data_IF_072030005013
#
_entry.id   IF_072030005013
#
_cell.length_a   1.000
_cell.length_b   1.000
_cell.length_c   1.000
_cell.angle_alpha   90.00
_cell.angle_beta   90.00
_cell.angle_gamma   90.00
#
_symmetry.space_group_name_H-M   'P 1'
#
loop_
_entity.id
_entity.type
_entity.pdbx_description
1 polymer ?
#
# COMPACT_ATOMS: atom_id res chain seq x y z
N UNK A 1 -14.17 -7.18 -31.59
CA UNK A 1 -13.07 -6.45 -31.48
C UNK A 1 -12.03 -6.65 -30.22
N UNK A 2 -11.28 -7.33 -30.72
CA UNK A 2 -10.34 -8.39 -29.93
C UNK A 2 -8.91 -7.42 -29.07
N UNK A 3 -8.96 -6.00 -29.83
CA UNK A 3 -7.79 -5.15 -29.84
C UNK A 3 -8.43 -4.37 -28.34
N UNK A 4 -9.48 -4.60 -27.75
CA UNK A 4 -10.08 -3.85 -26.69
C UNK A 4 -9.97 -4.55 -25.33
N UNK A 5 -9.79 -5.91 -25.51
CA UNK A 5 -9.73 -6.83 -24.51
C UNK A 5 -8.53 -7.15 -24.01
N UNK A 6 -7.26 -7.19 -24.95
CA UNK A 6 -5.64 -6.75 -24.81
C UNK A 6 -5.86 -5.56 -23.65
N UNK A 7 -5.97 -4.96 -24.16
CA UNK A 7 -5.75 -3.16 -23.22
C UNK A 7 -6.48 -3.50 -21.37
N UNK A 8 -7.79 -3.53 -21.67
CA UNK A 8 -8.33 -4.27 -20.29
C UNK A 8 -7.47 -5.19 -19.11
N UNK A 9 -7.00 -6.05 -19.83
CA UNK A 9 -6.01 -6.99 -19.63
C UNK A 9 -4.86 -6.27 -19.08
N UNK A 10 -4.32 -5.73 -19.89
CA UNK A 10 -3.04 -4.65 -19.53
C UNK A 10 -3.16 -4.43 -17.87
N UNK A 11 -4.41 -3.15 -18.34
CA UNK A 11 -4.65 -2.36 -17.05
C UNK A 11 -4.73 -3.17 -16.15
N UNK A 12 -5.81 -4.31 -15.89
CA UNK A 12 -5.56 -4.63 -14.96
C UNK A 12 -4.46 -5.29 -13.70
N UNK A 13 -3.71 -5.68 -14.89
CA UNK A 13 -2.75 -6.77 -14.12
C UNK A 13 -1.57 -5.26 -13.80
N UNK A 14 -1.47 -3.94 -14.39
CA UNK A 14 -1.17 -2.71 -14.26
C UNK A 14 -1.58 -2.24 -12.59
N UNK A 15 -2.89 -2.44 -12.64
CA UNK A 15 -3.57 -2.09 -11.65
C UNK A 15 -3.14 -3.32 -10.20
N UNK A 16 -3.22 -3.94 -10.32
CA UNK A 16 -2.65 -5.49 -9.47
C UNK A 16 -1.33 -5.42 -8.78
N UNK A 17 -0.27 -4.77 -9.69
CA UNK A 17 0.99 -4.87 -9.19
C UNK A 17 1.26 -3.40 -8.56
N UNK A 18 0.49 -2.78 -8.88
CA UNK A 18 0.71 -1.21 -8.26
C UNK A 18 -0.38 -1.37 -6.50
N UNK A 19 -1.15 -2.08 -6.46
CA UNK A 19 -2.00 -2.48 -5.45
C UNK A 19 -0.90 -3.62 -4.44
N UNK A 20 -0.83 -4.71 -5.09
CA UNK A 20 0.39 -5.54 -4.16
C UNK A 20 1.58 -4.56 -3.73
N UNK A 21 2.24 -3.54 -4.51
CA UNK A 21 3.05 -3.14 -4.45
C UNK A 21 3.08 -1.82 -3.06
N UNK A 22 2.01 -1.42 -2.81
CA UNK A 22 1.23 -0.21 -1.55
C UNK A 22 0.88 -0.86 -0.64
N UNK A 23 0.42 -2.58 -1.05
CA UNK A 23 0.34 -3.37 0.01
C UNK A 23 1.73 -3.84 1.46
N UNK A 24 2.88 -3.97 0.05
CA UNK A 24 4.14 -4.66 0.56
C UNK A 24 5.03 -3.25 1.42
N UNK A 25 4.78 -1.91 0.77
CA UNK A 25 5.29 -0.66 1.60
C UNK A 25 4.50 -0.53 2.66
N UNK A 26 2.90 -0.68 2.49
CA UNK A 26 2.46 -0.52 4.05
C UNK A 26 2.69 -1.00 4.95
N UNK A 27 2.88 -2.14 4.93
CA UNK A 27 2.54 -3.28 5.56
C UNK A 27 3.88 -3.52 6.28
N UNK A 28 5.43 -3.03 5.97
CA UNK A 28 6.75 -3.03 5.86
C UNK A 28 6.74 -1.61 6.78
N UNK A 29 6.19 -0.98 6.76
CA UNK A 29 6.00 0.76 7.26
C UNK A 29 4.97 0.36 8.60
N UNK A 30 4.16 -0.14 8.47
CA UNK A 30 3.17 -0.50 9.62
C UNK A 30 3.96 -1.75 10.59
N UNK A 31 4.36 -2.32 10.14
CA UNK A 31 5.53 -3.51 11.35
C UNK A 31 6.57 -2.59 11.42
N UNK A 32 7.43 -2.26 10.99
CA UNK A 32 8.13 -0.62 11.43
C UNK A 32 7.90 0.56 12.56
N UNK A 33 6.76 0.86 12.45
CA UNK A 33 5.82 1.61 13.56
C UNK A 33 5.75 0.74 14.48
N UNK A 34 4.87 -0.17 14.59
CA UNK A 34 5.06 -1.38 15.80
C UNK A 34 6.33 -2.05 16.51
N UNK A 35 7.31 -1.49 15.75
CA UNK A 35 8.60 -2.29 16.61
C UNK A 35 9.08 -0.63 17.46
N UNK A 36 8.91 0.41 16.81
CA UNK A 36 9.01 1.71 17.50
C UNK A 36 7.96 1.95 18.84
N UNK A 37 7.12 2.11 18.96
CA UNK A 37 6.05 2.79 19.76
C UNK A 37 5.28 1.93 20.93
N UNK A 38 5.78 0.56 20.70
CA UNK A 38 5.46 -0.09 22.06
C UNK A 38 3.74 -0.22 22.22
N UNK A 39 3.48 -0.51 23.50
CA UNK A 39 1.75 -1.33 23.70
C UNK A 39 0.97 -0.33 22.89
N UNK A 40 0.04 -1.03 22.19
CA UNK A 40 -0.77 -0.14 21.31
C UNK A 40 -2.14 0.44 21.43
N UNK A 41 -2.47 1.46 21.73
CA UNK A 41 -3.80 1.83 21.93
C UNK A 41 -4.70 1.64 20.43
N UNK A 42 -5.77 1.65 20.65
CA UNK A 42 -6.59 1.84 19.06
C UNK A 42 -6.39 3.31 18.30
N UNK A 43 -6.36 4.58 19.30
CA UNK A 43 -5.45 5.31 18.42
C UNK A 43 -4.54 5.32 17.85
N UNK A 44 -3.24 4.44 18.30
CA UNK A 44 -1.92 4.41 17.87
C UNK A 44 -2.06 3.62 16.43
N UNK A 45 -3.11 2.91 16.56
CA UNK A 45 -3.48 1.79 15.22
C UNK A 45 -4.32 2.55 14.03
N UNK A 46 -4.52 3.13 14.41
CA UNK A 46 -5.32 4.25 13.51
C UNK A 46 -4.64 5.52 12.86
N UNK A 47 -3.40 6.11 13.90
CA UNK A 47 -2.48 6.76 13.26
C UNK A 47 -1.46 5.90 12.03
N UNK A 48 -0.73 5.38 13.10
CA UNK A 48 0.16 4.58 12.57
C UNK A 48 -0.15 4.09 11.38
N UNK A 49 -1.46 3.13 11.00
CA UNK A 49 -1.89 2.49 9.98
C UNK A 49 -2.07 4.02 9.10
N UNK A 50 -2.53 4.91 9.18
CA UNK A 50 -2.69 6.62 8.38
C UNK A 50 -1.55 6.48 7.75
N UNK A 51 -0.43 6.89 8.92
CA UNK A 51 1.08 6.99 8.33
C UNK A 51 1.42 6.65 7.40
N UNK A 52 1.49 5.33 7.94
CA UNK A 52 2.38 4.07 6.93
C UNK A 52 1.38 4.12 5.78
N UNK A 53 0.46 4.13 5.72
CA UNK A 53 -0.41 4.34 4.25
C UNK A 53 -0.03 5.67 3.48
N UNK A 54 -0.07 6.33 4.03
CA UNK A 54 0.78 7.89 3.29
C UNK A 54 2.38 7.57 2.98
N UNK A 55 2.93 7.20 3.75
CA UNK A 55 4.43 6.75 3.50
C UNK A 55 4.12 5.60 1.98
N UNK A 56 3.31 4.87 2.38
CA UNK A 56 3.26 4.14 0.97
C UNK A 56 2.80 4.24 -0.03
N UNK A 57 2.09 5.22 -0.22
CA UNK A 57 1.57 6.24 -1.51
C UNK A 57 2.91 7.04 -1.53
N UNK A 58 3.65 7.90 -1.07
CA UNK A 58 4.57 8.53 -1.29
C UNK A 58 5.78 7.39 -1.57
N UNK A 59 6.29 6.36 -1.26
CA UNK A 59 6.82 5.72 -1.83
C UNK A 59 6.89 4.82 -3.43
N UNK A 60 5.36 5.00 -3.62
CA UNK A 60 4.83 4.02 -4.95
C UNK A 60 5.33 5.61 -6.38
N UNK A 61 4.79 6.88 -5.54
CA UNK A 61 5.28 8.53 -6.52
C UNK A 61 6.53 8.74 -6.45
N UNK A 62 7.68 8.54 -5.42
CA UNK A 62 9.16 8.78 -6.03
C UNK A 62 9.75 7.93 -7.11
#
# INVERSE_FOLDING_TARGET
MPEQQGAEVSSMARGIVLVAELTLWWGGLLVLWLMLIGPVEPLEWAVGGSAALLGAAAALAA
#
